data_IF_450073945444
#
_entry.id   IF_450073945444
#
_cell.length_a   1.000
_cell.length_b   1.000
_cell.length_c   1.000
_cell.angle_alpha   90.00
_cell.angle_beta   90.00
_cell.angle_gamma   90.00
#
_symmetry.space_group_name_H-M   'P 1'
#
loop_
_entity.id
_entity.type
_entity.pdbx_description
1 polymer ?
#
# COMPACT_ATOMS: atom_id res chain seq x y z
N UNK A 1 5.99 18.48 21.83
CA UNK A 1 5.06 18.01 20.33
C UNK A 1 4.62 19.51 19.47
N UNK A 2 4.42 19.62 18.29
CA UNK A 2 4.08 21.00 17.57
C UNK A 2 2.68 21.13 17.96
N UNK A 3 2.43 22.67 17.80
CA UNK A 3 1.16 23.37 18.30
C UNK A 3 -0.04 23.38 16.65
N UNK A 4 -0.84 23.53 17.43
CA UNK A 4 -1.70 23.42 16.52
C UNK A 4 -1.90 24.18 15.08
N UNK A 5 -1.60 25.51 15.05
CA UNK A 5 -1.16 26.12 14.51
C UNK A 5 -0.35 25.75 13.15
N UNK A 6 0.65 25.73 13.69
CA UNK A 6 1.87 24.74 12.99
C UNK A 6 1.35 23.88 12.21
N UNK A 7 0.62 22.63 12.73
CA UNK A 7 0.23 21.57 12.11
C UNK A 7 -0.49 21.83 10.79
N UNK A 8 -1.90 22.84 10.82
CA UNK A 8 -2.56 23.80 10.18
C UNK A 8 -1.48 24.05 8.78
N UNK A 9 -0.72 25.13 9.09
CA UNK A 9 0.60 25.52 8.07
C UNK A 9 0.78 24.19 7.37
N UNK A 10 1.64 23.14 8.08
CA UNK A 10 2.15 21.93 7.40
C UNK A 10 1.11 21.26 6.50
N UNK A 11 0.20 21.42 7.06
CA UNK A 11 -0.99 20.53 6.04
C UNK A 11 -1.07 21.29 4.71
N UNK A 12 -0.92 22.69 4.66
CA UNK A 12 -1.29 23.57 3.62
C UNK A 12 -0.23 23.62 2.93
N UNK A 13 1.31 23.79 3.21
CA UNK A 13 2.53 22.87 2.78
C UNK A 13 2.70 21.68 2.26
N UNK A 14 1.83 20.94 1.92
CA UNK A 14 1.58 19.53 1.39
C UNK A 14 2.70 18.68 2.51
N UNK A 15 3.30 19.20 3.71
CA UNK A 15 3.94 18.26 4.62
C UNK A 15 3.38 17.28 5.17
N UNK A 16 2.77 16.36 4.60
CA UNK A 16 1.87 15.49 5.22
C UNK A 16 2.60 14.10 4.79
N UNK A 17 2.11 12.70 5.40
CA UNK A 17 2.53 11.54 5.53
C UNK A 17 1.58 11.16 4.16
N UNK A 18 2.02 11.27 3.01
CA UNK A 18 1.39 10.82 1.99
C UNK A 18 1.51 9.24 1.56
N UNK A 19 0.78 8.30 1.92
CA UNK A 19 1.42 7.24 1.63
C UNK A 19 1.17 7.09 0.01
N UNK A 20 1.98 6.37 -0.82
CA UNK A 20 2.10 6.57 -2.17
C UNK A 20 0.67 5.49 -2.24
N UNK A 21 -0.26 6.28 -3.01
CA UNK A 21 -1.34 5.25 -3.41
C UNK A 21 -0.93 4.42 -3.93
N UNK A 22 -1.21 2.77 -3.53
CA UNK A 22 -1.22 1.76 -3.88
C UNK A 22 -2.19 2.00 -5.75
N UNK A 23 -0.94 2.04 -6.66
CA UNK A 23 -1.33 2.44 -8.21
C UNK A 23 -2.08 1.33 -8.56
N UNK A 24 -2.85 0.54 -8.19
CA UNK A 24 -3.39 -0.12 -8.43
C UNK A 24 -4.45 -0.41 -9.67
N UNK A 25 -4.52 -0.43 -10.76
CA UNK A 25 -4.45 -0.98 -12.30
C UNK A 25 -6.03 -0.11 -12.24
N UNK A 26 -6.71 0.78 -13.23
CA UNK A 26 -7.40 1.55 -13.06
C UNK A 26 -8.19 -0.17 -13.89
N UNK A 27 -9.83 -0.10 -13.60
CA UNK A 27 -10.63 -0.70 -13.99
C UNK A 27 -10.41 -0.84 -15.34
N UNK A 28 -10.65 0.45 -16.10
CA UNK A 28 -10.70 0.46 -17.70
C UNK A 28 -9.19 0.13 -18.42
N UNK A 29 -8.23 0.15 -17.58
CA UNK A 29 -6.85 -0.39 -18.18
C UNK A 29 -6.93 -2.23 -17.95
N UNK A 30 -7.44 -2.66 -16.53
CA UNK A 30 -7.45 -4.15 -16.39
C UNK A 30 -7.98 -4.55 -17.59
N UNK A 31 -9.18 -3.69 -18.19
CA UNK A 31 -10.33 -4.87 -19.40
C UNK A 31 -8.89 -4.03 -20.84
N UNK A 32 -8.71 -3.21 -21.23
CA UNK A 32 -8.00 -2.97 -21.95
C UNK A 32 -6.66 -4.55 -22.49
N UNK A 33 -5.92 -4.31 -21.17
CA UNK A 33 -4.91 -5.52 -21.26
C UNK A 33 -5.56 -6.90 -21.03
N UNK A 34 -6.21 -7.29 -20.74
CA UNK A 34 -7.02 -8.82 -20.96
C UNK A 34 -7.45 -8.65 -22.47
N UNK A 35 -8.15 -7.63 -23.29
CA UNK A 35 -8.65 -7.87 -24.28
C UNK A 35 -7.34 -7.85 -25.55
N UNK A 36 -6.33 -6.79 -25.26
CA UNK A 36 -5.15 -7.06 -25.97
C UNK A 36 -4.16 -7.65 -25.71
N UNK A 37 -4.22 -9.07 -24.62
CA UNK A 37 -3.22 -10.07 -24.73
C UNK A 37 -2.28 -10.66 -25.75
N UNK A 38 -1.56 -10.35 -25.86
CA UNK A 38 -0.64 -11.49 -26.70
C UNK A 38 -0.84 -12.27 -27.26
N UNK A 39 -1.69 -13.40 -26.32
CA UNK A 39 -2.37 -14.60 -26.62
C UNK A 39 -3.34 -14.39 -27.14
N UNK A 40 -4.33 -13.51 -26.70
CA UNK A 40 -5.55 -12.99 -27.46
C UNK A 40 -5.37 -12.48 -29.15
N UNK A 41 -4.33 -11.34 -29.68
CA UNK A 41 -4.23 -10.71 -30.67
C UNK A 41 -3.53 -11.92 -31.53
N UNK A 42 -2.73 -13.24 -31.06
CA UNK A 42 -1.81 -13.48 -31.99
C UNK A 42 -3.51 -14.99 -32.51
N UNK A 43 -4.54 -15.02 -31.08
CA UNK A 43 -5.54 -16.43 -31.51
C UNK A 43 -6.58 -15.27 -32.34
N UNK A 44 -6.57 -13.92 -32.45
CA UNK A 44 -7.79 -13.41 -33.41
C UNK A 44 -7.31 -13.53 -34.70
N UNK A 45 -5.74 -13.42 -34.89
CA UNK A 45 -5.12 -13.37 -36.31
C UNK A 45 -5.15 -14.31 -36.80
N UNK A 46 -5.06 -15.81 -36.01
CA UNK A 46 -5.22 -17.04 -36.59
C UNK A 46 -6.89 -17.16 -36.71
N UNK A 47 -7.76 -17.03 -36.49
CA UNK A 47 -9.31 -16.88 -36.71
C UNK A 47 -9.44 -16.26 -37.88
N UNK A 48 -9.02 -15.46 -37.86
CA UNK A 48 -9.38 -14.24 -39.45
C UNK A 48 -8.72 -14.94 -40.56
N UNK A 49 -7.66 -15.64 -40.15
CA UNK A 49 -7.06 -16.69 -41.66
C UNK A 49 -7.56 -18.08 -41.70
N UNK A 50 -8.38 -18.31 -40.61
CA UNK A 50 -8.84 -19.92 -40.87
C UNK A 50 -10.46 -19.19 -41.73
N UNK A 51 -10.78 -17.86 -40.99
CA UNK A 51 -12.25 -17.24 -42.17
C UNK A 51 -11.80 -16.91 -43.63
N UNK A 52 -10.93 -16.78 -43.82
CA UNK A 52 -10.06 -16.05 -44.97
C UNK A 52 -10.01 -17.82 -46.21
N UNK A 53 -9.53 -18.45 -45.51
CA UNK A 53 -9.59 -19.86 -45.86
C UNK A 53 -11.34 -20.84 -46.29
N UNK A 54 -12.12 -20.42 -45.76
CA UNK A 54 -13.39 -20.79 -46.18
C UNK A 54 -13.65 -21.71 -44.66
N UNK A 55 -12.86 -21.95 -43.80
CA UNK A 55 -13.54 -22.78 -42.41
C UNK A 55 -13.78 -22.08 -41.33
N UNK A 56 -14.98 -21.65 -41.61
CA UNK A 56 -15.85 -20.79 -40.93
C UNK A 56 -16.48 -21.66 -39.77
N UNK A 57 -16.45 -23.05 -39.84
CA UNK A 57 -16.70 -24.33 -39.15
C UNK A 57 -15.96 -24.24 -37.42
N UNK A 58 -14.63 -23.63 -37.72
CA UNK A 58 -13.89 -23.39 -36.55
C UNK A 58 -13.82 -22.42 -36.06
N UNK A 59 -14.79 -21.30 -36.51
CA UNK A 59 -15.00 -20.27 -35.43
C UNK A 59 -15.73 -20.48 -34.35
N UNK A 60 -17.00 -21.08 -34.27
CA UNK A 60 -17.20 -22.13 -32.87
C UNK A 60 -16.04 -22.24 -31.52
N UNK A 61 -14.99 -22.86 -31.87
CA UNK A 61 -13.69 -22.92 -31.41
C UNK A 61 -13.56 -21.48 -30.66
N UNK A 62 -13.65 -20.96 -31.14
CA UNK A 62 -13.41 -18.86 -30.63
C UNK A 62 -14.12 -18.59 -29.47
N UNK A 63 -15.44 -19.44 -29.40
CA UNK A 63 -16.01 -18.79 -27.99
C UNK A 63 -15.73 -19.33 -27.02
N UNK A 64 -14.51 -20.44 -26.98
CA UNK A 64 -13.58 -20.63 -25.71
C UNK A 64 -12.90 -19.21 -25.43
N UNK A 65 -12.16 -18.54 -26.04
CA UNK A 65 -11.57 -17.52 -25.98
C UNK A 65 -12.11 -15.92 -25.55
N UNK A 66 -13.35 -16.18 -25.95
CA UNK A 66 -14.19 -14.66 -25.30
C UNK A 66 -14.43 -15.32 -24.17
N UNK A 67 -14.76 -16.40 -23.68
CA UNK A 67 -15.30 -16.83 -22.37
C UNK A 67 -13.67 -17.07 -21.32
N UNK A 68 -12.73 -17.32 -21.78
CA UNK A 68 -11.39 -16.94 -21.31
C UNK A 68 -11.11 -16.12 -20.60
N UNK A 69 -11.12 -14.67 -21.96
CA UNK A 69 -11.26 -13.27 -21.88
C UNK A 69 -12.10 -12.95 -20.72
N UNK A 70 -13.26 -13.12 -20.73
CA UNK A 70 -14.70 -13.13 -19.56
C UNK A 70 -14.15 -13.39 -18.30
N UNK A 71 -13.52 -14.20 -18.02
CA UNK A 71 -13.30 -15.13 -16.65
C UNK A 71 -11.89 -13.86 -16.29
N UNK A 72 -11.04 -14.41 -17.05
CA UNK A 72 -9.75 -13.43 -17.26
C UNK A 72 -10.02 -11.51 -16.24
N UNK A 73 -10.65 -10.94 -17.00
CA UNK A 73 -11.33 -9.86 -16.25
C UNK A 73 -12.02 -9.82 -14.90
N UNK A 74 -12.93 -11.01 -14.86
CA UNK A 74 -13.80 -10.71 -13.56
C UNK A 74 -12.73 -11.12 -12.47
N UNK A 75 -11.82 -12.37 -12.91
CA UNK A 75 -11.23 -12.42 -11.33
C UNK A 75 -10.02 -11.49 -11.45
N UNK A 76 -9.62 -10.23 -12.21
CA UNK A 76 -8.52 -9.71 -12.07
C UNK A 76 -8.98 -8.60 -11.13
N UNK A 77 -10.07 -8.23 -11.68
CA UNK A 77 -11.27 -7.32 -10.88
C UNK A 77 -11.81 -7.75 -9.50
N UNK A 78 -11.78 -9.05 -9.18
CA UNK A 78 -12.09 -9.52 -7.42
C UNK A 78 -10.82 -9.44 -7.03
N UNK A 79 -9.59 -9.74 -7.76
CA UNK A 79 -8.30 -9.75 -6.85
C UNK A 79 -8.01 -8.18 -6.72
N UNK A 80 -8.21 -7.10 -7.13
CA UNK A 80 -8.29 -6.13 -7.05
C UNK A 80 -8.98 -5.60 -5.53
N UNK A 81 -10.40 -5.74 -5.76
CA UNK A 81 -11.38 -5.51 -5.16
C UNK A 81 -10.85 -6.42 -3.51
N UNK A 82 -10.34 -7.60 -3.57
CA UNK A 82 -9.75 -7.84 -2.42
C UNK A 82 -8.82 -6.94 -1.38
N UNK A 83 -7.53 -6.64 -2.33
CA UNK A 83 -6.62 -6.15 -1.83
C UNK A 83 -6.66 -4.73 -1.50
N UNK A 84 -7.68 -3.84 -2.37
CA UNK A 84 -8.36 -2.64 -1.59
C UNK A 84 -9.51 -3.09 -0.67
N UNK A 85 -10.24 -3.98 -0.27
CA UNK A 85 -10.79 -4.34 0.95
C UNK A 85 -9.68 -4.50 1.69
N UNK A 86 -8.86 -5.45 1.94
CA UNK A 86 -7.48 -5.73 2.94
C UNK A 86 -7.37 -4.21 3.07
N UNK A 87 -6.78 -3.62 2.11
CA UNK A 87 -5.87 -2.05 2.87
C UNK A 87 -6.89 -0.83 3.38
N UNK A 88 -8.13 -1.31 3.40
CA UNK A 88 -9.19 0.01 4.15
C UNK A 88 -9.42 -0.93 5.18
N UNK A 89 -9.14 -2.11 5.51
CA UNK A 89 -9.60 -2.81 7.00
C UNK A 89 -8.63 -2.43 7.90
N UNK A 90 -7.12 -1.66 7.30
CA UNK A 90 -6.22 -1.43 8.30
C UNK A 90 -5.88 0.33 8.39
N UNK A 91 -6.74 0.88 9.04
CA UNK A 91 -6.01 2.27 9.47
C UNK A 91 -5.45 2.48 10.50
N UNK A 92 -3.82 2.44 10.32
CA UNK A 92 -3.16 2.24 11.11
C UNK A 92 -3.36 3.89 12.28
N UNK A 93 -3.28 3.47 13.33
CA UNK A 93 -3.61 5.15 13.65
C UNK A 93 -2.24 4.91 14.59
N UNK A 94 -2.32 6.46 15.27
CA UNK A 94 -0.52 6.59 16.16
C UNK A 94 -1.14 7.83 17.09
N UNK A 95 -0.59 7.63 18.66
CA UNK A 95 -0.89 8.44 19.29
C UNK A 95 0.70 9.41 19.06
N UNK A 96 0.06 11.19 19.07
CA UNK A 96 0.56 12.19 18.93
C UNK A 96 0.54 13.24 19.58
N UNK A 97 1.48 13.92 20.14
CA UNK A 97 1.75 14.56 21.45
C UNK A 97 1.89 16.12 20.31
N UNK A 98 0.58 16.75 20.44
CA UNK A 98 0.35 18.11 20.16
C UNK A 98 -0.46 18.80 21.32
N UNK A 99 0.06 20.39 21.25
CA UNK A 99 -0.54 21.09 21.91
C UNK A 99 -0.26 20.71 23.62
N UNK A 100 0.53 19.64 23.87
CA UNK A 100 1.25 19.29 24.98
C UNK A 100 0.21 18.41 25.58
N UNK A 101 -0.75 17.66 24.67
CA UNK A 101 -1.76 16.55 25.09
C UNK A 101 -1.65 15.53 23.88
N UNK A 102 -1.77 14.43 24.52
CA UNK A 102 -1.57 13.00 23.67
C UNK A 102 -3.13 13.10 23.07
N UNK A 103 -2.55 13.03 21.77
CA UNK A 103 -4.53 12.39 20.67
C UNK A 103 -4.02 11.27 19.63
N UNK A 104 -4.65 10.76 19.99
CA UNK A 104 -4.93 9.22 18.57
C UNK A 104 -5.37 9.99 17.12
N UNK A 105 -4.60 10.10 16.12
CA UNK A 105 -4.83 10.27 14.61
C UNK A 105 -4.74 9.09 14.26
N UNK A 106 -5.19 8.94 12.85
CA UNK A 106 -4.41 8.44 11.77
C UNK A 106 -3.26 8.74 11.12
N UNK A 107 -2.39 7.62 10.79
CA UNK A 107 -0.99 7.73 10.54
C UNK A 107 -1.24 8.85 9.45
N UNK A 108 -2.06 8.72 8.30
CA UNK A 108 -1.93 9.47 7.12
C UNK A 108 -2.19 11.43 7.35
N UNK A 109 -2.82 11.58 9.03
CA UNK A 109 -2.72 13.07 9.37
C UNK A 109 -1.33 13.40 9.83
N UNK A 110 -0.17 12.41 10.02
CA UNK A 110 1.21 13.29 10.33
C UNK A 110 1.63 14.12 9.54
N UNK A 111 2.50 15.17 10.23
CA UNK A 111 3.07 16.15 8.92
C UNK A 111 4.61 15.79 9.55
N UNK A 112 5.30 16.58 8.76
CA UNK A 112 6.65 16.95 9.23
C UNK A 112 7.05 17.43 10.68
N UNK A 113 8.17 16.39 11.23
CA UNK A 113 7.93 16.66 12.52
C UNK A 113 7.36 16.72 13.88
N UNK A 114 6.35 16.22 13.78
CA UNK A 114 5.19 15.36 14.74
C UNK A 114 5.91 14.72 15.49
N UNK A 115 5.32 14.60 16.87
CA UNK A 115 5.98 13.74 17.84
C UNK A 115 4.73 12.97 18.52
N UNK A 116 5.61 11.61 17.95
CA UNK A 116 4.45 10.61 18.43
C UNK A 116 4.90 9.76 19.52
N UNK A 117 4.19 8.95 20.59
CA UNK A 117 4.62 7.34 21.40
C UNK A 117 4.89 5.90 20.10
N UNK A 118 5.93 5.48 20.40
CA UNK A 118 5.98 3.93 19.50
C UNK A 118 5.82 3.11 20.99
N UNK A 119 4.97 2.19 20.85
CA UNK A 119 4.85 1.25 22.10
C UNK A 119 4.79 0.21 21.28
N UNK A 120 4.78 -1.10 22.40
CA UNK A 120 5.02 -2.37 21.99
C UNK A 120 3.65 -2.86 21.47
N UNK A 121 3.68 -3.24 20.48
CA UNK A 121 2.47 -4.10 19.30
C UNK A 121 2.13 -3.16 18.27
N UNK A 122 2.60 -2.17 18.27
CA UNK A 122 2.48 -0.61 17.57
C UNK A 122 3.92 -1.09 16.00
N UNK A 123 2.82 -0.32 15.11
CA UNK A 123 3.62 -0.32 13.99
C UNK A 123 4.28 0.91 13.40
N UNK A 124 5.10 1.43 13.20
CA UNK A 124 6.37 2.94 13.01
C UNK A 124 5.43 3.33 11.97
N UNK A 125 4.92 4.59 11.98
CA UNK A 125 4.25 5.33 11.13
C UNK A 125 5.07 5.86 10.03
N UNK A 126 6.03 6.01 10.23
CA UNK A 126 7.00 6.96 9.49
C UNK A 126 8.46 7.03 10.34
N UNK A 127 9.81 7.06 8.89
CA UNK A 127 10.85 7.40 9.62
C UNK A 127 11.04 8.68 10.29
N UNK A 128 11.80 7.89 11.66
CA UNK A 128 11.98 8.54 12.31
C UNK A 128 12.94 8.35 13.59
N UNK A 129 13.12 9.58 14.49
CA UNK A 129 14.61 9.72 15.47
C UNK A 129 13.87 9.16 16.79
N UNK A 130 14.03 8.58 17.42
CA UNK A 130 14.35 8.62 18.57
C UNK A 130 14.52 9.71 19.51
N UNK A 131 13.83 10.60 20.49
CA UNK A 131 13.57 11.73 21.00
C UNK A 131 13.97 11.08 22.54
N UNK A 132 13.14 10.59 23.57
CA UNK A 132 13.74 9.77 24.59
C UNK A 132 12.99 8.85 24.33
N UNK A 133 13.46 7.76 25.66
CA UNK A 133 13.12 6.36 25.82
C UNK A 133 14.08 5.34 24.70
N UNK A 134 13.05 4.12 24.67
CA UNK A 134 13.98 3.06 23.87
C UNK A 134 12.79 2.10 23.63
N UNK A 135 13.23 1.66 22.11
CA UNK A 135 12.17 0.40 21.54
C UNK A 135 13.16 -0.64 21.25
N UNK A 136 12.68 -1.97 21.41
CA UNK A 136 13.14 -2.78 20.19
C UNK A 136 12.21 -3.16 19.37
N UNK A 137 12.57 -3.13 18.07
CA UNK A 137 11.71 -3.13 16.63
C UNK A 137 12.03 -4.29 15.61
N UNK A 138 11.18 -4.81 15.75
CA UNK A 138 11.26 -5.80 14.46
C UNK A 138 11.71 -5.25 13.05
N UNK A 139 12.94 -5.14 11.57
CA UNK A 139 12.98 -4.88 11.01
C UNK A 139 12.65 -5.57 9.66
N UNK A 140 12.15 -7.04 10.02
CA UNK A 140 12.27 -8.03 9.16
C UNK A 140 11.74 -7.55 7.40
N UNK A 141 10.93 -6.16 8.12
CA UNK A 141 9.95 -6.33 6.29
C UNK A 141 10.90 -5.16 5.56
N UNK A 142 11.98 -4.94 6.13
CA UNK A 142 13.15 -4.25 5.88
C UNK A 142 14.45 -4.48 5.14
N UNK A 143 14.89 -5.35 6.15
CA UNK A 143 16.26 -6.28 6.24
C UNK A 143 16.11 -7.89 5.98
N UNK A 144 14.60 -8.21 5.96
CA UNK A 144 14.56 -9.72 6.06
C UNK A 144 14.96 -10.52 7.24
N UNK A 145 15.40 -9.71 8.29
CA UNK A 145 16.15 -10.43 9.34
C UNK A 145 15.17 -10.18 10.38
N UNK A 146 14.60 -11.24 10.73
CA UNK A 146 13.62 -11.40 11.87
C UNK A 146 14.31 -11.58 13.54
N UNK A 147 15.85 -10.82 13.74
CA UNK A 147 16.47 -10.37 15.07
C UNK A 147 15.86 -9.32 15.39
N UNK A 148 14.77 -8.80 16.32
CA UNK A 148 14.58 -7.77 16.81
C UNK A 148 16.35 -6.66 17.05
N UNK A 149 16.23 -5.41 17.36
CA UNK A 149 17.09 -4.38 16.72
C UNK A 149 16.64 -3.36 18.07
N UNK A 150 17.54 -3.07 18.85
CA UNK A 150 17.32 -2.40 20.23
C UNK A 150 17.55 -0.73 19.77
N UNK A 151 16.61 0.06 19.61
CA UNK A 151 16.68 1.39 19.18
C UNK A 151 16.71 2.60 20.67
N UNK A 152 17.93 3.45 20.65
CA UNK A 152 17.66 4.50 22.23
C UNK A 152 17.74 6.13 21.82
N UNK A 153 17.42 7.16 22.18
CA UNK A 153 17.67 7.89 21.77
C UNK A 153 19.05 8.64 21.03
N UNK A 154 18.36 9.06 19.87
CA UNK A 154 19.03 10.01 19.22
C UNK A 154 19.31 8.82 18.09
N UNK A 155 18.72 7.88 17.70
CA UNK A 155 18.88 6.29 16.70
C UNK A 155 17.54 6.65 15.86
N UNK A 156 17.89 6.59 14.65
CA UNK A 156 16.74 6.54 13.58
C UNK A 156 15.41 4.88 14.05
N UNK A 157 14.62 5.24 13.94
CA UNK A 157 13.65 3.74 13.50
C UNK A 157 13.13 4.02 11.95
N UNK A 158 12.49 3.20 11.32
CA UNK A 158 12.14 2.95 9.83
C UNK A 158 10.54 2.38 9.94
N UNK A 159 9.91 3.29 9.53
CA UNK A 159 8.31 3.02 8.57
C UNK A 159 8.20 1.49 8.49
N UNK A 160 7.58 1.23 9.21
CA UNK A 160 6.72 -0.60 8.45
C UNK A 160 7.36 -1.44 10.05
N UNK A 161 8.26 -1.30 10.56
CA UNK A 161 8.95 -1.52 11.78
C UNK A 161 8.05 -2.21 12.90
N UNK A 162 8.05 -3.26 13.67
CA UNK A 162 7.11 -3.38 14.30
C UNK A 162 7.52 -3.25 15.55
N UNK A 163 7.38 -2.85 17.05
CA UNK A 163 7.84 -2.37 18.40
C UNK A 163 7.77 -3.38 19.09
N UNK A 164 8.33 -4.30 19.70
CA UNK A 164 8.36 -5.52 20.14
C UNK A 164 8.19 -5.46 21.57
N UNK A 165 9.04 -4.70 22.21
CA UNK A 165 8.69 -4.52 23.65
C UNK A 165 9.76 -2.71 23.89
N UNK A 166 9.24 -2.12 24.28
CA UNK A 166 9.62 -0.75 25.46
C UNK A 166 8.60 0.38 24.73
N UNK A 167 8.82 1.76 25.56
CA UNK A 167 8.28 2.53 24.56
C UNK A 167 9.25 3.43 24.37
N UNK A 168 9.44 4.59 23.65
CA UNK A 168 10.11 5.71 22.70
C UNK A 168 9.09 7.00 22.62
N UNK A 169 9.71 8.22 22.42
CA UNK A 169 9.28 9.63 21.86
C UNK A 169 10.16 9.62 20.96
N UNK A 170 9.59 9.14 19.80
CA UNK A 170 9.80 9.33 18.35
C UNK A 170 9.72 10.95 17.55
N UNK A 171 10.63 11.62 16.29
CA UNK A 171 9.96 12.76 15.99
C UNK A 171 10.23 12.54 14.14
#
# INVERSE_FOLDING_TARGET
GLDSAVVAQRREDNLVNIKPINRAKSYPRIIFENIFSFCNIVTLFLMLLLVCIGAADYALSSSIIIISMVIGIVQEIKAKQSVEKLSLTVESTCTVIRDGEKKEISTKELVLDDVYIAEAGAQVPVDSVIADGYVEVDESILTGESIPVKRTAGESIYAGSIVMEGQAVAR
#
